data_IF_853163100037
#
_entry.id   IF_853163100037
#
_cell.length_a   1.000
_cell.length_b   1.000
_cell.length_c   1.000
_cell.angle_alpha   90.00
_cell.angle_beta   90.00
_cell.angle_gamma   90.00
#
_symmetry.space_group_name_H-M   'P 1'
#
loop_
_entity.id
_entity.type
_entity.pdbx_description
1 polymer ?
#
# COMPACT_ATOMS: atom_id res chain seq x y z
N UNK A 1 23.73 49.50 -59.34
CA UNK A 1 24.00 49.22 -58.73
C UNK A 1 22.63 50.02 -57.58
N UNK A 2 21.48 50.13 -58.08
CA UNK A 2 20.13 50.46 -57.05
C UNK A 2 19.56 49.59 -56.90
N UNK A 3 19.94 48.05 -57.20
CA UNK A 3 18.64 46.85 -56.96
C UNK A 3 19.25 46.15 -55.85
N UNK A 4 20.49 46.59 -55.13
CA UNK A 4 20.78 45.66 -54.29
C UNK A 4 20.66 46.76 -53.08
N UNK A 5 19.91 47.80 -53.02
CA UNK A 5 20.21 48.02 -51.68
C UNK A 5 18.54 48.11 -51.37
N UNK A 6 17.53 47.87 -51.45
CA UNK A 6 16.12 47.36 -51.05
C UNK A 6 15.67 45.95 -50.72
N UNK A 7 17.08 45.11 -50.73
CA UNK A 7 16.58 43.66 -50.56
C UNK A 7 17.47 44.00 -48.67
N UNK A 8 18.41 44.41 -48.51
CA UNK A 8 18.74 44.63 -47.25
C UNK A 8 17.86 45.73 -46.07
N UNK A 9 17.16 46.42 -46.74
CA UNK A 9 16.62 46.60 -45.42
C UNK A 9 15.18 46.15 -45.24
N UNK A 10 14.37 45.15 -45.90
CA UNK A 10 13.21 44.52 -45.89
C UNK A 10 13.66 43.45 -44.98
N UNK A 11 15.19 42.79 -45.16
CA UNK A 11 15.51 41.82 -44.24
C UNK A 11 16.00 42.48 -42.90
N UNK A 12 16.15 43.32 -42.38
CA UNK A 12 16.42 44.02 -41.44
C UNK A 12 15.10 44.52 -40.40
N UNK A 13 14.31 44.15 -41.16
CA UNK A 13 12.92 45.01 -40.34
C UNK A 13 12.36 43.60 -40.23
N UNK A 14 11.94 42.70 -41.55
CA UNK A 14 11.60 41.28 -40.94
C UNK A 14 12.63 40.73 -39.60
N UNK A 15 13.62 40.64 -39.60
CA UNK A 15 14.33 40.35 -38.69
C UNK A 15 14.02 40.82 -37.55
N UNK A 16 14.01 42.35 -37.37
CA UNK A 16 13.33 43.07 -36.26
C UNK A 16 12.05 43.05 -36.12
N UNK A 17 11.34 42.70 -36.85
CA UNK A 17 9.83 42.14 -36.60
C UNK A 17 9.88 40.65 -35.94
N UNK A 18 10.84 39.71 -36.48
CA UNK A 18 10.50 38.39 -36.02
C UNK A 18 11.42 38.62 -34.57
N UNK A 19 12.07 39.71 -34.39
CA UNK A 19 12.56 39.74 -32.67
C UNK A 19 11.15 40.24 -31.66
N UNK A 20 10.04 40.31 -32.70
CA UNK A 20 9.24 41.05 -31.67
C UNK A 20 8.11 39.94 -31.39
N UNK A 21 8.12 38.74 -32.01
CA UNK A 21 7.16 37.69 -32.02
C UNK A 21 7.84 36.62 -30.83
N UNK A 22 8.20 37.14 -30.05
CA UNK A 22 8.37 35.75 -29.11
C UNK A 22 7.50 35.28 -28.12
N UNK A 23 5.74 35.26 -28.38
CA UNK A 23 4.73 34.68 -27.88
C UNK A 23 4.01 34.16 -28.52
N UNK A 24 4.25 34.22 -29.89
CA UNK A 24 2.95 33.34 -30.73
C UNK A 24 3.73 32.00 -31.23
N UNK A 25 4.47 31.65 -31.40
CA UNK A 25 4.81 30.45 -32.00
C UNK A 25 4.67 28.79 -31.68
N UNK A 26 4.69 29.17 -29.81
CA UNK A 26 4.26 28.45 -29.00
C UNK A 26 2.74 27.71 -29.52
N UNK A 27 2.09 28.39 -29.50
CA UNK A 27 0.45 28.21 -30.08
C UNK A 27 0.78 27.24 -31.31
N UNK A 28 0.97 27.94 -32.28
CA UNK A 28 0.69 27.24 -33.58
C UNK A 28 1.63 25.91 -33.80
N UNK A 29 2.76 25.59 -33.13
CA UNK A 29 3.82 24.47 -33.11
C UNK A 29 3.45 23.52 -32.63
N UNK A 30 2.50 23.56 -31.53
CA UNK A 30 1.70 22.84 -30.55
C UNK A 30 0.17 22.05 -31.45
N UNK A 31 -0.49 23.14 -32.04
CA UNK A 31 -1.32 22.58 -32.21
C UNK A 31 -1.17 21.89 -33.90
N UNK A 32 -0.28 22.35 -34.64
CA UNK A 32 0.00 21.66 -35.63
C UNK A 32 0.74 20.22 -35.52
N UNK A 33 1.76 20.20 -34.96
CA UNK A 33 2.32 19.20 -34.39
C UNK A 33 1.04 17.68 -33.74
N UNK A 34 0.08 18.50 -33.77
CA UNK A 34 -1.25 17.52 -33.15
C UNK A 34 -1.76 17.49 -34.46
N UNK A 35 -2.63 18.38 -35.16
CA UNK A 35 -3.41 18.49 -35.90
C UNK A 35 -3.11 17.72 -37.44
N UNK A 36 -2.27 17.30 -37.35
CA UNK A 36 -1.60 16.40 -38.48
C UNK A 36 -1.43 15.02 -38.56
N UNK A 37 -1.70 14.25 -37.28
CA UNK A 37 -1.83 12.93 -36.81
C UNK A 37 -2.99 12.57 -36.99
N UNK A 38 -3.25 11.27 -37.05
CA UNK A 38 -4.18 10.07 -37.14
C UNK A 38 -4.41 9.39 -36.03
N UNK A 39 -3.32 9.02 -35.34
CA UNK A 39 -2.97 8.55 -33.78
C UNK A 39 -2.46 9.12 -32.90
N UNK A 40 -2.71 8.92 -31.55
CA UNK A 40 -2.48 9.52 -30.57
C UNK A 40 -1.77 8.49 -29.10
N UNK A 41 -0.60 7.39 -30.22
CA UNK A 41 0.05 6.85 -29.61
C UNK A 41 0.38 7.13 -28.72
N UNK A 42 1.63 6.79 -26.96
CA UNK A 42 2.61 7.14 -26.22
C UNK A 42 3.46 7.57 -27.31
N UNK A 43 4.13 6.98 -28.37
CA UNK A 43 5.61 7.27 -29.33
C UNK A 43 5.39 8.34 -29.82
N UNK A 44 3.55 8.48 -30.41
CA UNK A 44 3.51 9.16 -30.94
C UNK A 44 3.67 11.02 -30.40
N UNK A 45 3.17 10.50 -29.10
CA UNK A 45 2.94 12.25 -28.29
C UNK A 45 4.74 12.24 -27.79
N UNK A 46 5.00 11.51 -27.36
CA UNK A 46 6.65 11.62 -27.22
C UNK A 46 7.40 12.27 -28.26
N UNK A 47 7.67 11.57 -29.41
CA UNK A 47 7.97 11.93 -30.70
C UNK A 47 7.46 13.89 -30.89
N UNK A 48 6.26 13.75 -30.82
CA UNK A 48 5.53 15.73 -31.15
C UNK A 48 6.06 16.22 -30.02
N UNK A 49 5.84 16.01 -28.24
CA UNK A 49 6.49 17.10 -27.48
C UNK A 49 7.90 17.15 -27.05
N UNK A 50 8.72 15.93 -28.19
CA UNK A 50 10.38 16.48 -28.24
C UNK A 50 10.48 17.75 -29.35
N UNK A 51 9.37 17.40 -30.11
CA UNK A 51 9.74 18.39 -31.44
C UNK A 51 9.23 20.12 -30.95
N UNK A 52 8.61 20.16 -30.15
CA UNK A 52 8.21 21.07 -29.14
C UNK A 52 8.69 22.23 -28.15
N UNK A 53 9.30 20.92 -27.41
CA UNK A 53 9.80 21.81 -26.54
C UNK A 53 9.24 22.15 -25.25
N UNK A 54 10.06 22.37 -24.15
CA UNK A 54 8.98 23.01 -22.97
C UNK A 54 8.62 24.58 -22.91
N UNK A 55 7.20 24.79 -22.93
CA UNK A 55 6.97 26.09 -22.64
C UNK A 55 5.35 26.66 -22.42
N UNK A 56 5.06 27.84 -22.08
CA UNK A 56 3.65 27.40 -21.41
C UNK A 56 2.52 28.52 -22.68
N UNK A 57 1.86 27.15 -23.20
CA UNK A 57 0.58 27.15 -24.47
C UNK A 57 -0.31 28.27 -24.00
N UNK A 58 -1.04 29.01 -24.52
CA UNK A 58 -2.44 29.77 -23.48
C UNK A 58 -3.28 28.74 -23.55
N UNK A 59 -4.35 29.11 -22.77
CA UNK A 59 -5.70 28.13 -22.68
C UNK A 59 -6.16 28.17 -23.78
N UNK A 60 -6.55 29.17 -24.81
CA UNK A 60 -6.74 28.75 -26.13
C UNK A 60 -6.52 28.16 -26.73
N UNK A 61 -5.37 27.61 -26.86
CA UNK A 61 -4.17 27.14 -27.45
C UNK A 61 -4.32 25.30 -27.29
N UNK A 62 -5.27 25.11 -25.89
CA UNK A 62 -5.88 24.04 -25.29
C UNK A 62 -7.23 23.81 -25.64
N UNK A 63 -7.93 24.94 -25.83
CA UNK A 63 -9.29 24.04 -26.13
C UNK A 63 -9.18 23.93 -28.18
N UNK A 64 -8.29 24.69 -28.70
CA UNK A 64 -8.56 24.11 -29.55
C UNK A 64 -7.76 22.33 -29.79
N UNK A 65 -6.91 22.69 -29.79
CA UNK A 65 -6.22 20.82 -29.39
C UNK A 65 -7.61 20.12 -28.80
N UNK A 66 -8.08 20.35 -28.08
CA UNK A 66 -9.12 19.81 -27.31
C UNK A 66 -10.33 19.20 -28.55
N UNK A 67 -10.83 20.33 -29.10
CA UNK A 67 -11.58 20.22 -30.25
C UNK A 67 -11.08 19.23 -31.42
N UNK A 68 -9.83 19.21 -31.72
CA UNK A 68 -9.24 18.30 -32.74
C UNK A 68 -9.28 16.96 -32.05
N UNK A 69 -8.82 16.51 -30.83
CA UNK A 69 -8.98 15.37 -30.17
C UNK A 69 -9.82 15.01 -30.09
N UNK A 70 -11.02 15.67 -29.46
CA UNK A 70 -12.18 15.11 -29.31
C UNK A 70 -13.21 14.23 -30.19
N UNK A 71 -12.97 14.69 -31.51
CA UNK A 71 -13.44 13.73 -32.62
C UNK A 71 -12.45 12.46 -32.96
N UNK A 72 -12.01 12.07 -32.31
CA UNK A 72 -10.51 11.40 -32.84
C UNK A 72 -10.92 9.91 -32.05
N UNK A 73 -10.44 9.32 -32.64
CA UNK A 73 -10.57 7.49 -31.75
C UNK A 73 -9.79 7.60 -30.75
N UNK A 74 -10.34 6.93 -29.39
CA UNK A 74 -9.42 7.16 -28.38
C UNK A 74 -9.09 8.64 -27.87
N UNK A 75 -9.87 9.55 -28.26
CA UNK A 75 -9.37 10.81 -27.27
C UNK A 75 -9.66 10.91 -26.03
N UNK A 76 -10.64 9.79 -25.27
CA UNK A 76 -10.22 9.89 -23.97
C UNK A 76 -9.15 8.96 -23.11
N UNK A 77 -8.11 8.38 -24.04
CA UNK A 77 -7.23 8.47 -23.37
C UNK A 77 -5.63 9.74 -23.57
N UNK A 78 -6.01 10.38 -24.28
CA UNK A 78 -5.19 11.73 -25.05
C UNK A 78 -4.60 12.12 -23.57
N UNK A 79 -5.11 13.55 -23.53
CA UNK A 79 -4.85 14.10 -21.76
C UNK A 79 -4.06 13.00 -20.69
N UNK A 80 -4.31 12.35 -20.38
CA UNK A 80 -3.98 11.27 -19.21
C UNK A 80 -2.34 10.91 -19.91
N UNK A 81 -2.21 10.38 -20.91
CA UNK A 81 -1.05 9.76 -22.14
C UNK A 81 -0.25 11.43 -22.11
N UNK A 82 -0.96 12.76 -22.27
CA UNK A 82 0.00 13.69 -23.26
C UNK A 82 0.76 14.11 -21.90
N UNK A 83 -0.21 13.91 -20.32
CA UNK A 83 0.54 14.81 -18.91
C UNK A 83 1.57 13.64 -18.64
N UNK A 84 1.36 12.47 -18.71
CA UNK A 84 2.38 11.17 -18.55
C UNK A 84 3.62 11.58 -19.21
N UNK A 85 3.49 11.83 -20.44
CA UNK A 85 4.70 11.73 -21.86
C UNK A 85 5.32 13.14 -21.23
N UNK A 86 4.58 14.25 -21.04
CA UNK A 86 5.07 15.54 -20.80
C UNK A 86 5.86 15.60 -19.47
N UNK A 87 5.47 14.77 -18.51
CA UNK A 87 6.30 14.86 -17.13
C UNK A 87 7.56 13.73 -17.41
N UNK A 88 7.37 12.62 -18.24
CA UNK A 88 8.85 12.23 -18.42
C UNK A 88 9.84 13.02 -19.12
N UNK A 89 8.88 13.46 -20.33
CA UNK A 89 10.40 14.44 -20.97
C UNK A 89 10.85 15.36 -20.12
N UNK A 90 10.58 15.90 -18.64
CA UNK A 90 10.28 16.98 -17.93
C UNK A 90 10.36 18.37 -18.82
N UNK A 91 9.05 18.09 -18.72
CA UNK A 91 8.03 19.62 -19.55
C UNK A 91 6.91 19.97 -18.68
N UNK A 92 7.76 20.20 -17.47
CA UNK A 92 6.76 21.31 -16.29
C UNK A 92 6.28 22.43 -16.19
N UNK A 93 6.51 23.50 -17.75
CA UNK A 93 5.41 24.49 -18.37
C UNK A 93 3.98 23.79 -19.51
N UNK A 94 4.48 22.89 -20.17
CA UNK A 94 3.64 22.49 -20.72
C UNK A 94 2.55 21.71 -19.54
N UNK A 95 3.09 20.61 -18.28
CA UNK A 95 2.66 20.09 -17.57
C UNK A 95 1.54 21.38 -17.25
N UNK A 96 2.09 22.36 -16.14
CA UNK A 96 1.67 23.28 -15.42
C UNK A 96 -0.20 23.71 -16.44
N UNK A 97 0.52 24.22 -17.44
CA UNK A 97 -0.68 24.74 -18.03
C UNK A 97 -1.73 23.98 -19.13
N UNK A 98 -1.41 22.72 -19.09
CA UNK A 98 -1.87 21.44 -19.29
C UNK A 98 -3.49 21.30 -17.59
N UNK A 99 -2.63 21.20 -16.56
CA UNK A 99 -3.14 21.15 -15.11
C UNK A 99 -3.82 22.41 -15.13
N UNK A 100 -3.88 23.42 -15.18
CA UNK A 100 -4.36 24.82 -15.50
C UNK A 100 -5.72 25.14 -16.57
N UNK A 101 -5.45 24.63 -17.66
CA UNK A 101 -6.50 24.24 -18.06
C UNK A 101 -7.99 23.08 -18.08
N UNK A 102 -7.21 22.17 -17.29
CA UNK A 102 -7.96 20.77 -16.10
C UNK A 102 -8.78 21.84 -15.58
N UNK A 103 -8.11 22.42 -14.35
CA UNK A 103 -8.76 23.09 -13.36
C UNK A 103 -9.93 24.44 -14.01
N UNK A 104 -9.62 25.24 -15.10
CA UNK A 104 -10.95 26.15 -15.85
C UNK A 104 -11.98 25.37 -16.16
N UNK A 105 -12.01 24.03 -16.88
CA UNK A 105 -12.86 23.32 -17.49
C UNK A 105 -13.19 22.02 -17.28
N UNK A 106 -13.05 21.42 -15.80
CA UNK A 106 -13.21 20.15 -15.98
C UNK A 106 -14.27 18.98 -15.88
N UNK A 107 -15.24 19.57 -16.49
CA UNK A 107 -16.44 19.07 -17.07
C UNK A 107 -15.87 18.62 -18.86
N UNK A 108 -15.17 19.29 -19.25
CA UNK A 108 -14.23 18.71 -20.67
C UNK A 108 -13.81 17.73 -20.26
N UNK A 109 -12.97 17.00 -19.58
CA UNK A 109 -12.37 15.79 -19.30
C UNK A 109 -12.41 14.38 -18.23
N UNK A 110 -12.12 13.53 -19.00
CA UNK A 110 -12.65 12.73 -17.95
C UNK A 110 -12.28 12.31 -16.62
N UNK A 111 -12.43 11.27 -16.19
CA UNK A 111 -12.15 10.82 -14.60
C UNK A 111 -10.61 10.47 -14.78
N UNK A 112 -10.08 9.70 -15.84
CA UNK A 112 -8.68 9.21 -15.61
C UNK A 112 -8.02 10.36 -15.56
N UNK A 113 -7.93 11.64 -16.81
CA UNK A 113 -7.36 13.32 -16.81
C UNK A 113 -7.59 13.65 -15.57
N UNK A 114 -8.97 13.41 -14.82
CA UNK A 114 -8.71 14.24 -13.58
C UNK A 114 -8.18 13.47 -12.30
N UNK A 115 -8.08 12.31 -12.45
CA UNK A 115 -7.00 11.49 -11.59
C UNK A 115 -5.48 12.23 -11.91
N UNK A 116 -4.84 11.81 -12.96
CA UNK A 116 -3.91 12.12 -13.46
C UNK A 116 -3.35 13.61 -12.92
N UNK A 117 -3.76 14.65 -12.94
CA UNK A 117 -3.93 16.29 -12.42
C UNK A 117 -4.04 16.88 -11.25
N UNK A 118 -5.08 15.77 -10.10
CA UNK A 118 -4.62 15.78 -8.79
C UNK A 118 -3.74 15.23 -8.42
N UNK A 119 -2.49 14.40 -9.23
CA UNK A 119 -1.44 13.64 -8.59
C UNK A 119 -0.43 14.88 -8.91
N UNK A 120 -0.47 15.67 -9.91
CA UNK A 120 0.62 16.69 -10.36
C UNK A 120 0.37 17.57 -9.43
N UNK A 121 -1.19 18.19 -9.22
CA UNK A 121 -1.16 19.02 -8.39
C UNK A 121 -0.46 18.64 -7.03
N UNK A 122 -0.91 17.79 -6.25
CA UNK A 122 0.17 17.37 -5.05
C UNK A 122 1.76 17.75 -5.18
N UNK A 123 1.81 16.73 -6.16
CA UNK A 123 3.64 17.10 -6.25
C UNK A 123 4.18 18.45 -6.74
N UNK A 124 3.35 19.78 -6.94
CA UNK A 124 3.20 21.01 -7.17
C UNK A 124 2.91 21.43 -6.15
N UNK A 125 2.34 21.14 -4.83
CA UNK A 125 1.81 21.47 -3.71
C UNK A 125 0.85 22.63 -3.43
N UNK A 126 0.07 22.27 -4.42
CA UNK A 126 -1.05 22.99 -5.17
C UNK A 126 -2.38 22.20 -4.27
N UNK A 127 -2.32 22.25 -2.96
CA UNK A 127 -3.18 21.34 -2.35
C UNK A 127 -5.29 22.18 -2.84
N UNK A 128 -5.09 23.20 -2.34
CA UNK A 128 -6.53 24.40 -2.53
C UNK A 128 -6.86 23.41 -4.15
N UNK A 129 -6.42 23.56 -5.14
CA UNK A 129 -6.76 23.12 -6.15
C UNK A 129 -6.88 21.39 -6.27
N UNK A 130 -6.22 20.92 -5.44
CA UNK A 130 -6.32 19.63 -5.24
C UNK A 130 -7.82 19.00 -4.66
N UNK A 131 -8.37 20.20 -3.38
CA UNK A 131 -9.48 19.85 -2.74
C UNK A 131 -10.37 20.20 -4.00
N UNK A 132 -10.37 21.43 -4.73
CA UNK A 132 -11.43 21.98 -5.32
C UNK A 132 -11.86 20.76 -6.10
N UNK A 133 -10.67 20.26 -7.50
CA UNK A 133 -10.96 19.01 -7.97
C UNK A 133 -11.16 18.07 -7.80
N UNK A 134 -10.90 17.76 -6.54
CA UNK A 134 -11.46 16.53 -6.31
C UNK A 134 -12.92 16.40 -5.77
N UNK A 135 -13.32 17.44 -5.31
CA UNK A 135 -14.70 17.52 -4.64
C UNK A 135 -15.59 17.82 -5.98
N UNK A 136 -15.14 18.54 -6.91
CA UNK A 136 -15.68 18.28 -8.24
C UNK A 136 -16.27 17.04 -9.03
N UNK A 137 -14.62 16.12 -9.00
CA UNK A 137 -15.03 14.85 -9.27
C UNK A 137 -15.74 13.86 -8.48
N UNK A 138 -15.76 13.98 -6.95
CA UNK A 138 -16.32 13.20 -6.22
C UNK A 138 -18.00 13.27 -6.76
N UNK A 139 -18.39 14.54 -6.59
CA UNK A 139 -19.68 14.97 -7.09
C UNK A 139 -20.16 14.23 -8.38
N UNK A 140 -19.74 14.16 -9.12
CA UNK A 140 -19.66 13.95 -10.82
C UNK A 140 -20.18 12.25 -11.00
N UNK A 141 -19.09 11.36 -9.77
CA UNK A 141 -19.09 9.68 -9.88
C UNK A 141 -20.31 9.60 -9.48
N UNK A 142 -20.92 8.48 -10.10
CA UNK A 142 -21.96 7.45 -9.39
C UNK A 142 -21.80 6.55 -8.49
N UNK A 143 -22.40 6.19 -7.84
CA UNK A 143 -22.44 5.32 -6.78
C UNK A 143 -21.32 4.19 -6.94
N UNK A 144 -21.18 3.95 -8.54
CA UNK A 144 -20.47 2.40 -8.52
C UNK A 144 -18.93 2.84 -8.88
N UNK A 145 -18.80 3.77 -9.30
CA UNK A 145 -17.60 4.63 -9.96
C UNK A 145 -16.51 5.11 -8.15
N UNK A 146 -17.76 5.76 -7.46
CA UNK A 146 -17.44 6.22 -6.18
C UNK A 146 -16.78 4.77 -5.11
N UNK A 147 -17.43 3.72 -5.56
CA UNK A 147 -16.72 2.63 -5.13
C UNK A 147 -15.49 1.56 -5.88
N UNK A 148 -15.51 2.15 -7.24
CA UNK A 148 -14.30 1.89 -7.76
C UNK A 148 -13.14 2.65 -7.89
N UNK A 149 -12.94 4.05 -7.71
CA UNK A 149 -12.30 4.99 -7.34
C UNK A 149 -11.76 5.63 -5.40
N UNK A 150 -12.33 5.10 -4.60
CA UNK A 150 -12.77 5.30 -3.38
C UNK A 150 -11.38 5.14 -2.71
N UNK A 151 -10.26 3.89 -3.42
CA UNK A 151 -9.27 3.79 -2.35
C UNK A 151 -7.96 4.97 -2.85
N UNK A 152 -7.54 4.83 -4.57
CA UNK A 152 -6.86 6.01 -4.93
C UNK A 152 -7.93 7.46 -4.72
N UNK A 153 -9.15 7.94 -4.62
CA UNK A 153 -9.19 9.02 -3.87
C UNK A 153 -9.03 9.12 -2.33
N UNK A 154 -8.32 8.12 -1.40
CA UNK A 154 -8.08 8.45 -0.34
C UNK A 154 -6.33 8.61 -0.28
N UNK A 155 -6.05 7.31 -1.58
CA UNK A 155 -4.73 8.04 -1.72
C UNK A 155 -3.87 9.45 -1.49
N UNK A 156 -4.91 10.02 -2.72
CA UNK A 156 -4.65 11.74 -3.36
C UNK A 156 -4.95 12.50 -1.61
N UNK A 157 -6.46 12.16 -1.00
CA UNK A 157 -5.70 13.18 -0.16
C UNK A 157 -5.71 13.07 0.75
N UNK A 158 -4.92 11.33 1.22
CA UNK A 158 -4.16 11.08 2.51
C UNK A 158 -2.60 12.31 2.33
N UNK A 159 -2.33 12.71 0.85
CA UNK A 159 -0.98 13.23 0.42
C UNK A 159 -1.09 14.99 0.96
N UNK A 160 -2.36 15.20 0.87
CA UNK A 160 -2.74 16.60 1.76
C UNK A 160 -2.72 16.99 2.78
N UNK A 161 -3.14 18.39 3.19
CA UNK A 161 -3.56 18.72 4.67
C UNK A 161 -4.98 18.11 4.74
N UNK A 162 -5.77 17.86 3.96
CA UNK A 162 -7.21 17.74 3.62
C UNK A 162 -7.41 16.30 3.70
N UNK A 163 -6.69 15.64 4.47
CA UNK A 163 -6.39 13.62 4.83
C UNK A 163 -8.21 13.48 5.60
N UNK A 164 -8.14 14.11 6.01
CA UNK A 164 -9.61 14.19 7.00
C UNK A 164 -10.78 13.57 6.51
N UNK A 165 -11.07 14.73 5.26
CA UNK A 165 -12.17 14.68 4.50
C UNK A 165 -12.02 13.49 3.54
N UNK A 166 -11.14 12.23 3.36
CA UNK A 166 -11.34 10.59 3.24
C UNK A 166 -11.68 9.84 4.27
N UNK A 167 -12.05 10.53 5.43
CA UNK A 167 -12.16 9.71 6.47
C UNK A 167 -13.72 8.96 6.52
N UNK A 168 -14.97 9.67 6.03
CA UNK A 168 -16.28 9.23 5.53
C UNK A 168 -16.13 8.23 4.33
N UNK A 169 -15.17 7.84 3.68
CA UNK A 169 -15.33 7.60 2.17
C UNK A 169 -15.09 6.50 3.02
N UNK A 170 -14.04 5.89 4.00
CA UNK A 170 -13.80 4.47 4.75
C UNK A 170 -15.15 3.07 4.87
N UNK A 171 -16.22 3.88 4.91
CA UNK A 171 -17.26 3.18 4.47
C UNK A 171 -17.75 2.72 3.65
N UNK A 172 -17.45 3.34 2.25
CA UNK A 172 -17.01 2.97 0.65
C UNK A 172 -16.37 1.49 0.42
N UNK A 173 -15.32 1.02 1.52
CA UNK A 173 -14.22 0.24 1.03
C UNK A 173 -15.12 -1.13 1.47
N UNK A 174 -14.68 -2.10 0.73
CA UNK A 174 -14.95 -3.44 1.29
C UNK A 174 -13.67 -3.84 2.12
N UNK A 175 -14.29 -4.72 3.60
CA UNK A 175 -13.14 -5.29 4.47
C UNK A 175 -11.78 -5.34 4.09
N UNK A 176 -11.15 -6.09 3.21
CA UNK A 176 -9.58 -6.04 2.63
C UNK A 176 -9.16 -4.88 2.39
N UNK A 177 -9.43 -3.73 2.01
CA UNK A 177 -8.87 -3.09 1.77
C UNK A 177 -9.05 -1.78 2.54
N UNK A 178 -10.02 -2.00 3.56
CA UNK A 178 -10.11 -0.87 4.86
C UNK A 178 -8.66 -0.54 5.42
N UNK A 179 -7.95 -1.72 5.94
CA UNK A 179 -6.49 -1.55 6.67
C UNK A 179 -5.59 -0.74 6.15
N UNK A 180 -5.49 -0.97 4.74
CA UNK A 180 -4.77 -0.04 3.85
C UNK A 180 -5.05 1.08 3.79
N UNK A 181 -6.45 1.73 3.63
CA UNK A 181 -6.89 2.79 3.19
C UNK A 181 -6.74 3.75 4.70
N UNK A 182 -7.06 2.23 5.78
CA UNK A 182 -6.39 3.22 6.97
C UNK A 182 -4.91 4.01 7.39
N UNK A 183 -4.23 3.04 7.10
CA UNK A 183 -2.82 3.28 6.96
C UNK A 183 -2.10 4.38 6.01
N UNK A 184 -2.82 4.99 4.65
CA UNK A 184 -2.70 5.57 4.18
C UNK A 184 -3.19 7.03 5.02
N UNK A 185 -4.35 7.04 5.43
CA UNK A 185 -4.89 8.13 6.42
C UNK A 185 -3.72 8.35 7.89
N UNK A 186 -3.30 7.32 8.22
CA UNK A 186 -2.27 7.42 8.79
C UNK A 186 -1.24 8.30 8.84
N UNK A 187 -0.63 7.96 7.84
CA UNK A 187 0.46 8.24 7.14
C UNK A 187 0.08 10.02 6.73
N UNK A 188 -0.71 10.28 6.09
CA UNK A 188 -1.69 11.84 6.44
C UNK A 188 -1.70 12.70 7.58
N UNK A 189 -2.18 11.84 8.45
CA UNK A 189 -2.22 12.36 9.74
C UNK A 189 -0.30 12.38 10.52
N UNK A 190 0.26 11.63 10.39
CA UNK A 190 1.96 11.65 10.31
C UNK A 190 1.99 13.25 9.74
N UNK A 191 1.96 13.43 8.58
CA UNK A 191 2.26 14.47 7.87
C UNK A 191 1.88 16.02 7.81
N UNK A 192 0.20 15.36 8.45
CA UNK A 192 -0.07 17.44 8.53
C UNK A 192 -0.81 17.61 9.61
N UNK A 193 -0.60 16.84 10.92
CA UNK A 193 -1.93 16.48 12.07
C UNK A 193 -0.88 16.55 13.25
N UNK A 194 -1.33 16.44 14.31
CA UNK A 194 -0.58 16.83 15.57
C UNK A 194 -0.24 15.64 16.18
N UNK A 195 0.83 15.30 16.92
CA UNK A 195 1.32 13.51 17.19
C UNK A 195 -0.10 12.71 17.69
N UNK A 196 -0.64 13.64 18.71
CA UNK A 196 -2.29 12.97 19.08
C UNK A 196 -3.09 12.79 18.20
N UNK A 197 -3.31 13.55 17.14
CA UNK A 197 -4.08 13.13 15.98
C UNK A 197 -3.29 11.84 15.63
N UNK A 198 -2.34 11.78 15.45
CA UNK A 198 -1.81 11.08 14.86
C UNK A 198 -2.15 9.64 15.18
N UNK A 199 -1.72 9.45 16.86
CA UNK A 199 -1.88 8.38 17.97
C UNK A 199 -3.33 7.75 17.53
N UNK A 200 -4.25 9.03 17.51
CA UNK A 200 -5.57 8.35 17.79
C UNK A 200 -6.29 8.02 16.34
N UNK A 201 -5.26 8.08 14.94
CA UNK A 201 -5.71 7.59 14.13
C UNK A 201 -4.79 6.08 14.27
N UNK A 202 -3.87 5.59 14.61
CA UNK A 202 -3.63 4.75 14.73
C UNK A 202 -3.71 3.58 15.58
N UNK A 203 -4.67 4.18 16.85
CA UNK A 203 -5.62 3.39 17.56
C UNK A 203 -6.54 2.69 16.94
N UNK A 204 -6.82 3.29 15.42
CA UNK A 204 -7.95 2.16 14.59
C UNK A 204 -7.90 1.55 13.64
N UNK A 205 -6.47 1.25 13.99
CA UNK A 205 -5.62 0.22 13.47
C UNK A 205 -6.03 -1.01 13.86
N UNK A 206 -5.75 -2.81 13.10
CA UNK A 206 -6.28 -3.73 14.12
C UNK A 206 -4.77 -4.41 14.60
N UNK A 207 -4.94 -4.73 15.90
CA UNK A 207 -4.16 -5.72 16.57
C UNK A 207 -3.66 -7.01 15.33
N UNK A 208 -2.17 -6.71 15.36
CA UNK A 208 -1.34 -7.81 14.90
C UNK A 208 -1.34 -7.74 13.36
N UNK A 209 -1.92 -6.96 12.52
CA UNK A 209 -2.46 -7.27 10.85
C UNK A 209 -2.05 -5.41 10.46
N UNK A 210 -2.77 -4.62 11.83
CA UNK A 210 -2.44 -3.26 11.06
C UNK A 210 -1.33 -2.52 11.59
N UNK A 211 -0.27 -3.16 11.39
CA UNK A 211 1.32 -2.41 11.52
C UNK A 211 1.37 -1.62 10.38
N UNK A 212 1.43 -0.25 11.55
CA UNK A 212 1.81 1.17 10.19
C UNK A 212 2.98 0.82 9.36
N UNK A 213 2.75 1.32 7.98
CA UNK A 213 3.68 1.33 7.25
C UNK A 213 5.21 2.50 7.73
N UNK A 214 6.14 1.98 6.75
CA UNK A 214 7.25 3.20 7.41
C UNK A 214 7.37 4.15 7.13
N UNK A 215 6.63 4.63 6.27
CA UNK A 215 6.90 6.44 5.09
C UNK A 215 6.05 7.00 6.80
N UNK A 216 4.90 6.52 7.30
CA UNK A 216 4.15 6.82 9.00
C UNK A 216 5.63 7.31 10.02
N UNK A 217 6.61 6.20 10.02
CA UNK A 217 7.17 6.43 11.18
C UNK A 217 8.47 7.81 10.61
N UNK A 218 8.80 7.56 9.67
CA UNK A 218 9.53 8.73 8.54
C UNK A 218 8.75 9.95 9.12
N UNK A 219 7.66 10.32 8.45
CA UNK A 219 6.85 11.26 8.74
C UNK A 219 7.12 11.85 9.53
N UNK A 220 6.80 11.08 10.90
CA UNK A 220 6.55 11.33 12.09
C UNK A 220 7.94 12.02 13.20
N UNK A 221 8.22 10.83 12.68
CA UNK A 221 10.00 11.27 13.40
C UNK A 221 10.32 12.41 12.95
N UNK A 222 10.55 12.46 11.70
CA UNK A 222 11.05 14.01 10.95
C UNK A 222 10.16 14.87 11.22
N UNK A 223 9.24 15.03 11.59
CA UNK A 223 8.54 16.51 11.91
C UNK A 223 8.81 16.43 13.29
N UNK A 224 9.05 15.46 13.92
CA UNK A 224 9.08 16.20 15.88
C UNK A 224 10.30 15.14 15.95
N UNK A 225 11.59 15.84 15.67
CA UNK A 225 13.06 15.55 15.73
C UNK A 225 13.37 15.00 17.10
N UNK A 226 13.19 16.01 18.35
CA UNK A 226 13.59 16.09 19.75
C UNK A 226 12.36 15.44 20.66
N UNK A 227 12.94 14.88 21.88
CA UNK A 227 11.67 14.64 22.63
C UNK A 227 10.78 15.50 23.14
N UNK A 228 11.34 17.25 23.19
CA UNK A 228 10.46 17.77 23.51
C UNK A 228 9.48 18.10 22.86
N UNK A 229 9.60 17.76 21.74
CA UNK A 229 8.13 17.88 20.24
C UNK A 229 7.61 16.91 20.67
N UNK A 230 7.73 15.59 20.93
CA UNK A 230 7.15 14.72 21.07
C UNK A 230 7.08 14.22 22.81
N UNK A 231 7.57 14.69 23.43
CA UNK A 231 7.47 14.16 25.02
C UNK A 231 6.85 13.62 25.52
N UNK A 232 4.98 14.03 25.70
CA UNK A 232 3.94 14.14 26.48
C UNK A 232 3.29 12.51 25.92
N UNK A 233 3.86 12.35 24.51
CA UNK A 233 3.42 11.48 23.55
C UNK A 233 3.93 10.11 23.12
N UNK A 234 5.54 10.02 23.24
CA UNK A 234 6.31 8.88 23.24
C UNK A 234 5.62 7.83 24.35
N UNK A 235 5.82 7.88 25.12
CA UNK A 235 5.07 6.24 26.13
C UNK A 235 3.81 5.92 25.62
N UNK A 236 2.87 6.56 24.89
CA UNK A 236 1.48 6.77 24.51
C UNK A 236 2.03 5.61 23.08
N UNK A 237 3.07 6.09 22.25
CA UNK A 237 3.02 5.37 21.29
C UNK A 237 3.92 4.20 21.36
N UNK A 238 4.96 4.01 22.38
CA UNK A 238 5.56 2.58 22.58
C UNK A 238 4.53 1.73 23.53
N UNK A 239 3.44 2.14 24.42
CA UNK A 239 2.43 1.54 24.74
C UNK A 239 1.69 1.23 23.71
N UNK A 240 0.97 2.12 22.29
CA UNK A 240 0.43 1.44 21.67
C UNK A 240 0.62 0.30 21.27
N UNK A 241 2.13 0.85 20.03
CA UNK A 241 2.79 -0.51 19.72
C UNK A 241 2.96 -1.46 20.54
N UNK A 242 3.21 -1.72 21.64
CA UNK A 242 3.23 -2.46 22.30
C UNK A 242 1.91 -3.66 22.93
N UNK A 243 0.64 -2.78 23.05
CA UNK A 243 -0.76 -3.18 23.29
C UNK A 243 -1.16 -3.82 22.11
N UNK A 244 -1.23 -3.10 20.44
CA UNK A 244 -1.24 -3.29 19.22
C UNK A 244 -0.55 -4.88 18.46
N UNK A 245 0.65 -5.72 19.40
CA UNK A 245 1.31 -6.50 19.33
C UNK A 245 1.76 -6.39 17.87
N UNK A 246 2.57 -5.12 17.58
CA UNK A 246 2.51 -4.59 15.97
C UNK A 246 4.36 -4.67 15.95
N UNK A 247 4.72 -5.91 14.94
CA UNK A 247 5.84 -6.27 14.72
C UNK A 247 6.66 -5.21 13.75
N UNK A 248 7.39 -4.02 13.90
CA UNK A 248 7.77 -3.57 12.86
C UNK A 248 9.24 -4.06 11.83
N UNK A 249 9.05 -3.52 10.66
CA UNK A 249 9.84 -3.98 9.78
C UNK A 249 11.48 -3.12 10.15
N UNK A 250 12.56 -3.75 9.68
CA UNK A 250 13.90 -3.54 9.28
C UNK A 250 13.59 -1.87 9.25
N UNK A 251 13.47 -1.21 8.48
CA UNK A 251 13.75 -0.20 8.40
C UNK A 251 12.68 0.95 9.04
N UNK A 252 11.51 0.81 9.91
CA UNK A 252 11.44 1.38 11.15
C UNK A 252 12.40 1.23 12.27
N UNK A 253 12.45 -0.02 12.41
CA UNK A 253 13.22 -0.20 13.57
C UNK A 253 14.54 0.94 13.80
N UNK A 254 15.32 0.65 12.12
CA UNK A 254 16.26 2.06 12.14
C UNK A 254 16.18 2.68 11.99
N UNK A 255 14.62 3.36 12.16
CA UNK A 255 14.44 5.25 12.18
C UNK A 255 14.34 5.19 13.33
N UNK A 256 13.50 4.29 14.56
CA UNK A 256 13.36 4.52 15.44
C UNK A 256 14.95 4.60 16.05
N UNK A 257 15.87 3.38 15.79
CA UNK A 257 16.81 3.54 16.70
C UNK A 257 17.99 4.88 16.14
N UNK A 258 17.86 5.42 14.88
CA UNK A 258 18.58 6.52 14.72
C UNK A 258 17.85 8.14 15.43
N UNK A 259 16.33 7.86 15.40
CA UNK A 259 15.96 9.00 16.90
C UNK A 259 16.23 8.97 17.91
N UNK A 260 16.29 7.58 18.36
CA UNK A 260 16.98 7.97 19.91
C UNK A 260 18.37 7.98 20.00
N UNK A 261 19.08 7.57 19.82
CA UNK A 261 20.48 8.22 19.02
C UNK A 261 20.63 9.07 19.25
N UNK A 262 19.96 10.01 18.09
CA UNK A 262 19.73 11.38 18.06
C UNK A 262 19.19 12.41 19.05
N UNK A 263 18.66 11.96 20.67
CA UNK A 263 18.62 12.52 21.55
C UNK A 263 19.68 12.77 22.09
N UNK A 264 19.70 13.69 23.53
CA UNK A 264 20.30 13.74 24.36
C UNK A 264 21.33 12.72 24.79
N UNK A 265 22.83 12.40 24.61
CA UNK A 265 23.55 11.49 25.19
C UNK A 265 23.16 10.62 26.53
N UNK A 266 22.32 11.25 27.46
CA UNK A 266 22.26 10.65 28.40
C UNK A 266 20.80 10.13 28.56
N UNK A 267 19.76 10.40 27.72
CA UNK A 267 18.47 9.75 28.06
C UNK A 267 17.95 8.31 27.39
N UNK A 268 18.84 8.12 25.90
CA UNK A 268 18.65 6.82 25.33
C UNK A 268 19.79 6.66 24.20
N UNK A 269 19.31 4.65 24.47
CA UNK A 269 20.74 4.35 23.88
C UNK A 269 20.25 3.15 22.98
N UNK A 270 19.86 3.18 21.66
CA UNK A 270 19.31 2.00 20.81
C UNK A 270 20.70 1.49 20.36
N UNK A 271 20.29 -0.07 19.90
CA UNK A 271 21.09 -0.77 19.36
C UNK A 271 20.23 -1.75 18.44
N UNK A 272 20.82 -2.04 17.15
CA UNK A 272 20.15 -2.47 16.82
C UNK A 272 20.94 -3.69 16.36
N UNK A 273 20.48 -5.23 15.59
CA UNK A 273 20.92 -6.71 16.10
C UNK A 273 21.31 -7.22 16.53
N UNK A 274 20.73 -6.82 17.72
CA UNK A 274 20.90 -7.50 18.89
C UNK A 274 20.13 -9.13 19.04
N UNK A 275 21.57 -10.25 18.99
CA UNK A 275 20.87 -11.48 19.26
C UNK A 275 20.21 -11.97 20.35
N UNK A 276 18.88 -12.42 20.90
CA UNK A 276 18.91 -12.37 22.03
C UNK A 276 18.50 -14.16 21.79
N UNK A 277 19.72 -14.77 22.89
CA UNK A 277 19.31 -16.40 22.63
C UNK A 277 18.41 -16.57 23.40
N UNK A 278 17.69 -17.83 23.14
CA UNK A 278 16.42 -18.43 23.06
C UNK A 278 16.45 -18.96 24.82
N UNK A 279 17.50 -19.61 25.09
CA UNK A 279 18.11 -20.32 26.88
C UNK A 279 17.35 -19.34 28.07
N UNK A 280 17.61 -18.08 27.38
CA UNK A 280 17.79 -17.13 29.19
C UNK A 280 17.09 -16.11 29.28
N UNK A 281 16.56 -15.39 27.25
CA UNK A 281 15.31 -14.35 26.86
C UNK A 281 16.14 -12.72 27.79
N UNK A 282 17.56 -13.10 27.10
CA UNK A 282 18.22 -11.78 28.38
C UNK A 282 18.98 -10.92 27.00
N UNK A 283 18.94 -9.69 27.27
CA UNK A 283 19.26 -8.87 26.02
C UNK A 283 20.94 -8.79 26.51
N UNK A 284 21.74 -8.95 25.71
CA UNK A 284 23.04 -8.67 26.16
C UNK A 284 23.50 -7.16 26.25
N UNK A 285 22.82 -6.70 25.70
CA UNK A 285 22.90 -5.28 25.59
C UNK A 285 22.66 -4.45 27.12
N UNK A 286 21.44 -4.62 27.61
CA UNK A 286 21.41 -4.17 28.93
C UNK A 286 20.80 -4.50 30.05
N UNK A 287 21.48 -6.36 29.72
CA UNK A 287 21.28 -7.31 30.66
C UNK A 287 19.75 -7.48 31.23
N UNK A 288 18.36 -7.07 30.88
CA UNK A 288 17.52 -6.98 31.42
C UNK A 288 16.57 -8.30 30.26
N UNK A 289 15.61 -8.96 30.80
CA UNK A 289 14.84 -9.63 30.51
C UNK A 289 13.68 -9.76 30.11
N UNK A 290 13.71 -10.43 28.56
CA UNK A 290 12.40 -10.06 27.95
C UNK A 290 11.16 -11.03 28.54
N UNK A 291 10.04 -10.09 28.88
CA UNK A 291 8.72 -10.91 29.33
C UNK A 291 8.73 -12.33 28.69
N UNK A 292 8.71 -13.41 29.34
CA UNK A 292 8.21 -14.63 28.70
C UNK A 292 6.90 -14.87 28.39
N UNK A 293 6.16 -15.30 27.44
CA UNK A 293 4.90 -15.31 26.88
C UNK A 293 4.29 -16.55 27.75
N UNK A 294 3.33 -16.17 28.99
CA UNK A 294 3.12 -17.00 29.65
C UNK A 294 1.41 -17.12 29.19
N UNK A 295 1.67 -18.90 28.15
CA UNK A 295 0.48 -19.34 28.02
C UNK A 295 -0.39 -19.95 29.32
N UNK A 296 -1.29 -18.87 29.53
CA UNK A 296 -2.10 -19.08 30.82
C UNK A 296 -3.13 -20.74 30.41
N UNK A 297 -3.74 -21.14 31.60
CA UNK A 297 -4.78 -22.24 30.89
C UNK A 297 -6.18 -21.68 30.55
N UNK A 298 -5.89 -20.76 30.80
CA UNK A 298 -7.61 -20.26 30.71
C UNK A 298 -7.19 -19.31 29.18
N UNK A 299 -6.25 -18.70 29.08
CA UNK A 299 -6.39 -18.13 27.68
C UNK A 299 -6.04 -19.06 26.40
N UNK A 300 -5.12 -20.05 26.76
CA UNK A 300 -5.34 -21.84 25.54
C UNK A 300 -6.43 -21.73 25.76
N UNK A 301 -7.07 -22.06 26.93
CA UNK A 301 -8.59 -22.72 27.06
C UNK A 301 -9.27 -22.39 25.75
N UNK A 302 -9.45 -20.64 25.95
CA UNK A 302 -10.35 -19.60 24.89
C UNK A 302 -10.21 -19.47 24.19
N UNK A 303 -8.76 -19.67 23.53
CA UNK A 303 -8.15 -19.97 21.59
C UNK A 303 -8.84 -21.03 21.44
N UNK A 304 -8.49 -22.65 22.14
CA UNK A 304 -8.95 -23.70 21.44
C UNK A 304 -10.55 -23.26 21.09
N UNK A 305 -11.52 -22.57 22.53
CA UNK A 305 -12.82 -22.68 22.03
C UNK A 305 -13.46 -21.85 21.22
N UNK A 306 -12.79 -20.44 20.95
CA UNK A 306 -12.96 -19.56 19.90
C UNK A 306 -12.43 -20.64 18.23
N UNK A 307 -11.32 -21.16 18.16
CA UNK A 307 -11.29 -22.10 17.05
C UNK A 307 -12.04 -22.95 16.88
N UNK A 308 -12.15 -24.34 17.65
CA UNK A 308 -13.39 -24.69 17.44
C UNK A 308 -14.85 -24.34 17.45
N UNK A 309 -14.85 -22.87 17.55
CA UNK A 309 -16.22 -22.61 17.21
C UNK A 309 -16.21 -22.15 15.51
N UNK A 310 -15.19 -21.26 15.27
CA UNK A 310 -15.10 -20.81 14.03
C UNK A 310 -14.31 -21.92 12.72
N UNK A 311 -13.29 -22.48 13.05
CA UNK A 311 -12.81 -23.25 12.14
C UNK A 311 -13.61 -24.64 11.98
N UNK A 312 -13.97 -25.19 12.96
CA UNK A 312 -14.80 -26.91 12.96
C UNK A 312 -15.96 -26.89 12.79
N UNK A 313 -16.56 -25.97 13.77
CA UNK A 313 -17.96 -25.97 13.81
C UNK A 313 -18.61 -25.29 12.83
N UNK A 314 -17.78 -23.96 12.87
CA UNK A 314 -18.55 -22.89 12.06
C UNK A 314 -19.56 -22.29 12.58
N UNK A 315 -19.95 -21.12 11.90
CA UNK A 315 -20.54 -20.14 12.50
C UNK A 315 -21.58 -19.31 11.71
N UNK A 316 -21.82 -19.82 10.08
CA UNK A 316 -22.65 -19.43 8.97
C UNK A 316 -22.26 -19.84 8.05
N UNK A 317 -23.33 -19.81 7.12
CA UNK A 317 -23.31 -20.69 5.40
C UNK A 317 -21.76 -19.79 4.99
N UNK A 318 -21.37 -19.16 4.58
CA UNK A 318 -19.91 -18.66 4.42
C UNK A 318 -18.51 -19.18 5.21
N UNK A 319 -18.72 -19.92 5.84
CA UNK A 319 -17.43 -20.32 6.79
C UNK A 319 -17.19 -22.27 5.98
N UNK A 320 -18.41 -22.29 5.47
CA UNK A 320 -18.40 -23.74 4.96
C UNK A 320 -17.20 -24.15 4.08
N UNK A 321 -16.41 -23.14 3.26
CA UNK A 321 -15.70 -23.48 2.45
C UNK A 321 -14.05 -23.61 2.70
N UNK A 322 -14.26 -23.98 4.54
CA UNK A 322 -12.78 -24.56 5.06
C UNK A 322 -13.27 -25.34 6.14
N UNK A 323 -14.22 -25.76 6.32
CA UNK A 323 -14.53 -26.73 7.36
C UNK A 323 -15.08 -27.76 6.98
N UNK A 324 -14.79 -28.87 7.88
CA UNK A 324 -14.65 -30.51 8.31
C UNK A 324 -15.81 -30.78 8.15
N UNK A 325 -16.59 -31.49 7.56
CA UNK A 325 -18.12 -32.39 7.34
C UNK A 325 -18.56 -32.58 9.25
N UNK A 326 -19.72 -32.57 9.21
CA UNK A 326 -20.56 -32.90 10.15
C UNK A 326 -19.94 -34.27 10.89
N UNK A 327 -19.89 -34.74 9.99
CA UNK A 327 -19.77 -36.28 9.90
C UNK A 327 -18.27 -36.60 10.68
N UNK A 328 -17.33 -36.15 9.78
CA UNK A 328 -16.21 -36.36 10.38
C UNK A 328 -15.72 -35.41 11.61
N UNK A 329 -16.00 -34.28 11.78
CA UNK A 329 -16.00 -33.38 13.14
C UNK A 329 -16.54 -34.40 14.45
N UNK A 330 -17.77 -35.10 13.94
CA UNK A 330 -17.81 -36.09 14.88
C UNK A 330 -17.59 -37.83 15.48
N UNK A 331 -16.70 -37.70 14.23
CA UNK A 331 -15.75 -39.02 14.39
C UNK A 331 -14.66 -38.08 14.73
N UNK A 332 -14.11 -37.05 14.73
CA UNK A 332 -12.94 -36.43 15.45
C UNK A 332 -12.86 -36.38 16.60
N UNK A 333 -14.54 -35.96 17.26
CA UNK A 333 -14.87 -35.83 18.86
C UNK A 333 -14.57 -37.21 19.57
N UNK A 334 -15.59 -37.92 18.54
CA UNK A 334 -15.62 -39.47 19.32
C UNK A 334 -13.61 -39.67 19.33
N UNK A 335 -13.42 -39.49 18.61
CA UNK A 335 -12.02 -40.25 18.50
C UNK A 335 -10.65 -39.84 19.29
N UNK A 336 -10.86 -38.25 19.79
CA UNK A 336 -10.20 -37.52 20.96
C UNK A 336 -10.96 -38.12 22.53
N UNK A 337 -12.28 -38.34 22.60
CA UNK A 337 -13.30 -38.50 24.02
C UNK A 337 -12.96 -39.79 24.21
N UNK A 338 -12.53 -40.76 23.19
CA UNK A 338 -11.62 -42.39 23.14
C UNK A 338 -10.89 -42.01 24.37
N UNK A 339 -9.69 -41.41 24.04
CA UNK A 339 -8.47 -41.24 24.13
C UNK A 339 -8.11 -41.93 25.82
N UNK A 340 -7.50 -42.23 26.36
CA UNK A 340 -7.08 -42.27 27.96
C UNK A 340 -6.50 -41.44 28.60
N UNK A 341 -5.93 -40.72 27.54
CA UNK A 341 -4.88 -39.80 28.26
C UNK A 341 -4.47 -38.69 26.76
N UNK A 342 -4.08 -37.47 26.89
CA UNK A 342 -3.31 -36.34 26.13
C UNK A 342 -2.19 -36.54 25.23
N UNK A 343 -2.26 -36.57 24.05
CA UNK A 343 -1.21 -36.27 23.23
C UNK A 343 -0.10 -35.24 23.57
N UNK A 344 1.39 -35.89 23.67
CA UNK A 344 2.57 -35.04 23.39
C UNK A 344 2.86 -34.33 22.27
N UNK A 345 2.36 -34.35 21.40
CA UNK A 345 2.50 -33.79 20.17
C UNK A 345 1.45 -34.53 18.92
N UNK A 346 1.15 -33.15 18.24
CA UNK A 346 0.40 -33.62 17.14
C UNK A 346 0.68 -32.81 15.79
N UNK A 347 1.02 -34.30 14.99
CA UNK A 347 1.80 -34.05 13.63
C UNK A 347 0.77 -33.94 12.38
N UNK A 348 0.49 -32.42 11.92
CA UNK A 348 -0.03 -32.89 10.56
C UNK A 348 0.55 -32.82 9.37
N UNK A 349 0.62 -34.47 9.06
CA UNK A 349 1.13 -35.53 8.25
C UNK A 349 1.77 -34.93 6.80
N UNK A 350 0.50 -34.34 6.36
CA UNK A 350 0.57 -34.00 5.04
C UNK A 350 1.35 -32.57 4.57
N UNK A 351 1.35 -31.52 5.51
CA UNK A 351 2.02 -30.37 5.82
C UNK A 351 3.75 -30.95 5.97
N UNK A 352 3.47 -31.65 6.42
CA UNK A 352 5.47 -32.39 7.10
C UNK A 352 5.56 -32.99 5.91
N UNK A 353 5.31 -34.17 4.96
CA UNK A 353 5.33 -34.59 3.37
C UNK A 353 5.70 -33.04 2.64
N UNK A 354 4.59 -32.94 2.56
CA UNK A 354 5.41 -31.62 1.65
C UNK A 354 6.23 -30.73 2.06
N UNK A 355 6.86 -30.51 3.16
CA UNK A 355 8.12 -29.78 3.44
C UNK A 355 9.34 -30.54 3.08
N UNK A 356 8.94 -32.15 3.20
CA UNK A 356 10.16 -32.97 2.60
C UNK A 356 10.26 -32.91 1.21
N UNK A 357 8.92 -32.39 0.60
CA UNK A 357 9.51 -32.50 -1.24
C UNK A 357 8.87 -33.98 -1.75
N UNK A 358 8.14 -34.81 -0.97
CA UNK A 358 7.41 -35.98 -1.15
C UNK A 358 6.20 -35.84 -1.65
N UNK A 359 5.93 -36.25 -2.74
CA UNK A 359 4.85 -36.16 -3.83
C UNK A 359 3.60 -37.07 -2.49
N UNK A 360 2.43 -36.75 -1.99
CA UNK A 360 1.46 -37.36 -1.32
C UNK A 360 1.11 -38.65 -2.09
N UNK A 361 1.16 -39.90 -2.51
CA UNK A 361 0.79 -40.76 -3.21
C UNK A 361 -0.55 -41.44 -2.03
N UNK A 362 -2.13 -40.99 -2.29
CA UNK A 362 -2.83 -41.99 -1.70
C UNK A 362 -2.77 -43.33 -1.51
N UNK A 363 -2.40 -44.25 -2.57
CA UNK A 363 -2.00 -45.47 -2.36
C UNK A 363 -0.16 -45.80 -1.59
N UNK A 364 0.12 -45.36 -1.39
CA UNK A 364 1.10 -45.33 -0.59
C UNK A 364 1.20 -44.68 0.50
N UNK A 365 0.44 -43.74 0.87
CA UNK A 365 0.05 -42.87 2.41
C UNK A 365 0.21 -44.07 3.63
N UNK A 366 -0.12 -45.26 3.61
CA UNK A 366 0.37 -46.26 4.82
C UNK A 366 2.19 -46.11 5.10
N UNK A 367 2.43 -46.69 4.30
CA UNK A 367 4.19 -47.03 3.67
C UNK A 367 4.71 -45.47 4.32
N UNK A 368 4.04 -44.24 4.13
CA UNK A 368 4.88 -42.99 3.95
C UNK A 368 4.89 -43.09 5.50
N UNK A 369 3.27 -43.21 6.26
CA UNK A 369 3.61 -43.22 7.57
C UNK A 369 4.23 -43.62 8.48
N UNK A 370 4.25 -45.08 7.85
CA UNK A 370 5.28 -45.57 8.78
C UNK A 370 6.76 -45.26 8.43
N UNK A 371 7.20 -44.48 7.48
CA UNK A 371 8.42 -44.61 7.54
C UNK A 371 8.93 -43.33 8.43
N UNK A 372 8.03 -41.83 8.22
CA UNK A 372 8.15 -41.29 9.19
C UNK A 372 7.84 -41.50 10.58
N UNK A 373 7.14 -42.50 11.01
CA UNK A 373 6.67 -43.10 12.41
C UNK A 373 8.60 -43.67 12.47
N UNK A 374 8.88 -44.53 11.84
CA UNK A 374 9.91 -45.01 12.21
C UNK A 374 11.29 -43.84 12.44
N UNK A 375 11.27 -42.65 11.06
CA UNK A 375 12.21 -41.94 11.66
C UNK A 375 11.80 -41.07 13.07
N UNK A 376 10.95 -40.91 13.43
CA UNK A 376 10.07 -40.21 15.01
C UNK A 376 10.75 -40.92 15.75
N UNK A 377 10.89 -42.14 15.85
CA UNK A 377 10.41 -43.29 16.70
C UNK A 377 12.40 -43.40 16.88
N UNK A 378 13.09 -43.14 15.86
CA UNK A 378 14.36 -42.91 15.50
C UNK A 378 15.22 -41.93 16.53
N UNK A 379 14.32 -40.71 16.16
CA UNK A 379 15.02 -39.80 16.48
C UNK A 379 14.89 -39.32 18.23
N UNK A 380 13.65 -39.84 19.11
CA UNK A 380 13.66 -40.25 20.54
C UNK A 380 13.92 -41.59 21.20
N UNK A 381 14.56 -41.65 22.36
CA UNK A 381 14.50 -42.71 23.40
C UNK A 381 13.79 -42.41 23.76
N UNK A 382 12.68 -42.05 24.13
CA UNK A 382 11.68 -41.41 25.24
C UNK A 382 10.41 -41.80 24.96
N UNK A 383 9.89 -41.97 25.57
CA UNK A 383 8.35 -42.49 25.83
C UNK A 383 6.72 -41.43 25.34
N UNK A 384 6.84 -41.06 24.44
CA UNK A 384 5.91 -40.14 23.90
C UNK A 384 4.52 -40.79 23.04
N UNK A 385 3.42 -39.95 23.29
CA UNK A 385 2.01 -40.37 22.52
C UNK A 385 2.01 -39.38 21.40
N UNK A 386 2.16 -39.92 20.52
CA UNK A 386 2.08 -38.85 18.83
C UNK A 386 0.76 -39.36 18.48
N UNK A 387 0.38 -38.14 17.74
CA UNK A 387 -1.09 -38.23 16.94
C UNK A 387 -0.85 -37.93 15.29
N UNK A 388 -1.01 -38.46 14.63
CA UNK A 388 -0.88 -38.44 13.22
C UNK A 388 -1.74 -37.95 12.41
N UNK A 389 -2.35 -36.73 11.93
CA UNK A 389 -3.56 -36.45 11.10
C UNK A 389 -2.82 -36.62 9.75
N UNK A 390 -4.01 -37.18 9.01
CA UNK A 390 -3.79 -37.19 7.61
C UNK A 390 -4.89 -36.89 7.10
N UNK A 391 -5.77 -35.50 6.24
CA UNK A 391 -6.73 -35.10 6.06
C UNK A 391 -7.60 -35.45 4.55
N UNK A 392 -6.27 -36.18 4.18
CA UNK A 392 -6.74 -36.35 2.14
C UNK A 392 -7.48 -38.23 2.11
N UNK A 393 -6.83 -38.73 3.14
CA UNK A 393 -7.40 -40.27 2.97
C UNK A 393 -8.60 -40.53 4.62
N UNK A 394 -8.91 -39.34 5.32
CA UNK A 394 -9.57 -39.82 6.50
C UNK A 394 -9.06 -41.13 7.46
N UNK A 395 -7.43 -40.88 7.57
CA UNK A 395 -6.84 -41.71 8.35
C UNK A 395 -6.28 -41.19 9.00
N UNK A 396 -6.74 -41.23 11.03
CA UNK A 396 -6.21 -40.98 11.76
C UNK A 396 -5.38 -42.35 12.15
N UNK A 397 -3.78 -42.17 12.39
CA UNK A 397 -2.93 -42.98 13.06
C UNK A 397 -2.79 -42.61 14.13
N UNK A 398 -2.87 -43.62 15.45
CA UNK A 398 -2.35 -43.50 16.59
C UNK A 398 -0.90 -44.51 16.84
N UNK A 399 0.09 -43.94 17.21
CA UNK A 399 1.39 -44.08 17.70
C UNK A 399 1.06 -44.41 19.04
N UNK A 400 1.20 -45.56 19.80
CA UNK A 400 1.54 -45.04 20.89
C UNK A 400 2.67 -46.37 22.01
N UNK A 401 3.47 -46.14 22.75
CA UNK A 401 4.79 -47.06 22.55
C UNK A 401 5.24 -46.92 24.16
#
# INVERSE_FOLDING_TARGET
MLFFRNVLNCRNIFVQMLARISTAHNHCDLVQAFAARQSFSKPDLQAALESVGDFTPTVESFRHLYHIVENQPASGSFWPQFLTVASELNRPLLVRAVSDFVLDSPALHNNATIMQVLRLLISDNRFEDVLSLYQFMFHRLTDAEQKAFVFELIIILGQTPYWENALPMLSLMGSGSHVNALRVLCDGAARFSSPKTVLSMMERLPEHTGVPNDRLFSNLLSRFPSMSDLNDRLDELLTLMHRKHWIVSENTALLLATWFNSQSPQSYRATLNVKILESNAKCPICNLRLPVFQATSERISGLAAEFYQKALKGSGKDSLYLTTTPDELHTMNRFLADQTAPFDCVIDFLNLMHQFGIPFEPQKAGHFICEVSDLLIWFERTSYRYLLICSVTNIVIFIDK
#
